data_IF_887860570206
#
_entry.id   IF_887860570206
#
_cell.length_a   1.000
_cell.length_b   1.000
_cell.length_c   1.000
_cell.angle_alpha   90.00
_cell.angle_beta   90.00
_cell.angle_gamma   90.00
#
_symmetry.space_group_name_H-M   'P 1'
#
loop_
_entity.id
_entity.type
_entity.pdbx_description
1 polymer ?
#
# COMPACT_ATOMS: atom_id res chain seq x y z
N UNK A 1 1.57 16.78 -4.48
CA UNK A 1 1.80 15.07 -3.79
C UNK A 1 3.39 15.12 -3.17
N UNK A 2 2.65 14.39 -2.36
CA UNK A 2 3.92 14.39 -1.19
C UNK A 2 4.43 12.77 -1.09
N UNK A 3 5.98 12.44 -0.71
CA UNK A 3 6.36 11.44 -0.45
C UNK A 3 6.00 11.12 0.70
N UNK A 4 5.82 9.40 0.80
CA UNK A 4 5.27 9.12 2.18
C UNK A 4 6.70 8.08 2.37
N UNK A 5 7.74 8.06 3.21
CA UNK A 5 8.52 6.88 3.08
C UNK A 5 8.02 5.58 4.09
N UNK A 6 8.24 4.44 3.61
CA UNK A 6 7.59 3.80 4.52
C UNK A 6 8.02 3.21 5.90
N UNK A 7 9.53 3.06 5.81
CA UNK A 7 10.03 2.92 7.07
C UNK A 7 9.97 4.44 8.70
N UNK A 8 9.42 5.61 8.29
CA UNK A 8 9.43 6.35 8.97
C UNK A 8 8.00 6.57 9.39
N UNK A 9 7.45 5.77 8.95
CA UNK A 9 5.56 6.05 9.49
C UNK A 9 5.25 4.62 10.30
N UNK A 10 5.90 2.97 9.85
CA UNK A 10 6.45 1.89 10.55
C UNK A 10 7.37 1.52 11.54
N UNK A 11 6.79 1.08 12.33
CA UNK A 11 7.90 0.74 13.30
C UNK A 11 8.77 -1.18 12.75
N UNK A 12 7.31 -1.37 11.87
CA UNK A 12 7.38 -2.77 11.29
C UNK A 12 7.06 -2.76 10.59
N UNK A 13 7.12 -4.18 9.15
CA UNK A 13 6.21 -4.36 7.75
C UNK A 13 5.62 -5.47 8.03
N UNK A 14 5.69 -6.55 9.45
CA UNK A 14 4.65 -7.54 9.75
C UNK A 14 3.88 -7.70 10.58
N UNK A 15 3.66 -6.81 10.84
CA UNK A 15 2.08 -6.89 12.07
C UNK A 15 0.37 -6.10 11.40
N UNK A 16 -0.35 -6.65 11.85
CA UNK A 16 -1.74 -5.73 11.58
C UNK A 16 -1.72 -4.30 11.80
N UNK A 17 -1.25 -4.48 13.20
CA UNK A 17 -1.15 -2.84 13.98
C UNK A 17 -0.50 -1.73 12.36
N UNK A 18 0.79 -2.46 12.31
CA UNK A 18 1.65 -1.33 11.57
C UNK A 18 0.80 -0.91 10.08
N UNK A 19 0.17 -2.03 9.64
CA UNK A 19 -0.38 -2.35 8.51
C UNK A 19 -1.88 -0.75 8.34
N UNK A 20 -2.30 -1.14 9.28
CA UNK A 20 -3.62 -0.21 9.44
C UNK A 20 -3.18 1.49 9.83
N UNK A 21 -1.90 1.36 9.92
CA UNK A 21 -1.04 3.17 9.93
C UNK A 21 -0.66 3.27 8.21
N UNK A 22 -0.28 2.38 7.88
CA UNK A 22 -0.01 2.41 6.48
C UNK A 22 -1.45 2.87 5.90
N UNK A 23 -2.80 2.11 5.74
CA UNK A 23 -3.72 2.31 5.88
C UNK A 23 -4.40 4.02 5.94
N UNK A 24 -4.14 3.86 7.09
CA UNK A 24 -4.89 5.61 7.71
C UNK A 24 -4.19 6.63 6.69
N UNK A 25 -3.11 6.41 6.55
CA UNK A 25 -2.70 7.37 5.18
C UNK A 25 -2.98 7.58 4.04
N UNK A 26 -3.22 6.24 3.52
CA UNK A 26 -3.63 6.00 2.48
C UNK A 26 -5.04 6.14 2.27
N UNK A 27 -5.95 6.17 2.87
CA UNK A 27 -7.36 6.55 3.29
C UNK A 27 -7.23 8.34 3.41
N UNK A 28 -6.74 8.64 4.02
CA UNK A 28 -6.73 10.17 4.49
C UNK A 28 -5.92 11.20 2.71
N UNK A 29 -5.09 10.25 2.05
CA UNK A 29 -5.13 10.72 0.96
C UNK A 29 -6.02 10.70 -0.07
N UNK A 30 -6.95 9.34 -0.01
CA UNK A 30 -8.26 9.19 -0.97
C UNK A 30 -9.45 10.11 -0.75
N UNK A 31 -9.42 10.48 0.62
CA UNK A 31 -10.49 11.50 1.32
C UNK A 31 -10.68 12.83 0.80
N UNK A 32 -9.48 13.15 0.40
CA UNK A 32 -8.67 14.34 0.24
C UNK A 32 -8.22 14.62 -1.08
N UNK A 33 -9.12 13.55 -2.11
CA UNK A 33 -8.62 13.79 -3.62
C UNK A 33 -6.73 13.87 -3.88
N UNK A 34 -5.25 13.73 -2.52
CA UNK A 34 -4.54 14.14 -3.08
C UNK A 34 -3.88 12.91 -3.54
N UNK A 35 -2.82 12.98 -4.29
CA UNK A 35 -1.63 11.60 -4.52
C UNK A 35 -0.46 11.60 -3.94
N UNK A 36 -0.40 10.25 -3.43
CA UNK A 36 1.13 10.33 -2.67
C UNK A 36 1.64 9.24 -3.62
N UNK A 37 3.28 9.68 -3.18
CA UNK A 37 4.05 8.83 -3.74
C UNK A 37 4.05 7.66 -2.55
N UNK A 38 4.37 6.46 -2.27
CA UNK A 38 4.26 5.71 -1.13
C UNK A 38 6.06 5.15 -1.75
N UNK A 39 7.12 5.58 -0.75
CA UNK A 39 8.18 4.86 -1.30
C UNK A 39 9.12 3.73 0.00
N UNK A 40 9.21 2.68 -1.05
CA UNK A 40 9.42 1.61 -0.34
C UNK A 40 11.07 1.21 -0.40
N UNK A 41 11.65 1.57 0.79
CA UNK A 41 12.78 1.03 1.13
C UNK A 41 13.35 -0.33 0.47
N UNK A 42 14.70 -1.00 -0.63
CA UNK A 42 14.94 -1.76 -1.15
C UNK A 42 14.69 -2.93 0.53
N UNK A 43 15.30 -3.12 0.98
CA UNK A 43 15.93 -4.14 2.20
C UNK A 43 14.22 -4.53 3.21
N UNK A 44 13.44 -3.56 3.06
CA UNK A 44 11.88 -4.19 3.52
C UNK A 44 11.42 -5.07 3.34
N UNK A 45 11.01 -5.68 4.07
CA UNK A 45 9.82 -7.10 3.57
C UNK A 45 8.55 -6.85 3.96
N UNK A 46 7.42 -6.83 3.52
CA UNK A 46 6.17 -6.76 3.27
C UNK A 46 5.73 -8.49 3.81
N UNK A 47 5.13 -8.08 5.21
CA UNK A 47 4.18 -9.30 5.06
C UNK A 47 2.50 -9.63 4.73
N UNK A 48 2.02 -10.64 4.51
CA UNK A 48 0.53 -10.60 3.92
C UNK A 48 -0.14 -10.25 5.02
N UNK A 49 -0.31 -10.26 6.07
CA UNK A 49 -0.25 -9.20 7.18
C UNK A 49 -0.95 -8.21 7.22
N UNK A 50 0.21 -7.38 7.07
CA UNK A 50 0.29 -6.00 6.82
C UNK A 50 -0.04 -5.88 5.43
N UNK A 51 0.44 -6.35 4.48
CA UNK A 51 -0.68 -6.08 3.12
C UNK A 51 -1.88 -5.79 3.24
N UNK A 52 -2.48 -7.34 3.52
CA UNK A 52 -3.79 -6.73 4.14
C UNK A 52 -4.11 -6.26 4.78
N UNK A 53 -3.96 -5.86 5.85
CA UNK A 53 -4.37 -4.88 6.65
C UNK A 53 -4.36 -2.71 6.32
N UNK A 54 -3.15 -3.13 5.44
CA UNK A 54 -2.78 -1.90 4.72
C UNK A 54 -3.67 -1.58 3.10
N UNK A 55 -2.83 -2.17 2.40
CA UNK A 55 -3.36 -2.20 0.84
C UNK A 55 -4.51 -2.84 0.83
N UNK A 56 -4.56 -4.16 0.87
CA UNK A 56 -5.60 -5.04 0.94
C UNK A 56 -6.95 -4.28 1.38
N UNK A 57 -7.09 -3.76 2.50
CA UNK A 57 -8.14 -2.95 2.80
C UNK A 57 -8.60 -1.77 2.48
N UNK A 58 -7.79 -1.20 1.95
CA UNK A 58 -7.84 -0.17 1.03
C UNK A 58 -8.36 -0.07 -0.54
N UNK A 59 -8.32 -1.44 -0.55
CA UNK A 59 -8.55 -2.00 -2.41
C UNK A 59 -10.11 -2.56 -2.11
N UNK A 60 -10.40 -3.16 -0.08
CA UNK A 60 -11.65 -3.52 0.00
C UNK A 60 -13.07 -2.81 -0.13
N UNK A 61 -12.39 -1.67 0.38
CA UNK A 61 -13.33 -0.44 0.24
C UNK A 61 -13.20 0.57 -0.64
N UNK A 62 -12.17 0.80 -1.65
CA UNK A 62 -12.01 2.21 -2.64
C UNK A 62 -12.11 1.04 -3.47
N UNK A 63 -11.65 -0.25 -4.28
CA UNK A 63 -10.94 -1.09 -5.40
C UNK A 63 -9.88 -0.05 -5.85
N UNK A 64 -9.73 -0.84 -6.86
CA UNK A 64 -8.21 -0.65 -7.26
C UNK A 64 -7.81 0.45 -8.26
N UNK A 65 -9.10 1.03 -8.50
CA UNK A 65 -8.70 2.44 -9.93
C UNK A 65 -8.22 3.43 -9.14
N UNK A 66 -9.04 3.69 -8.04
CA UNK A 66 -9.02 4.64 -6.90
C UNK A 66 -7.90 4.44 -6.30
N UNK A 67 -7.19 3.25 -5.98
CA UNK A 67 -6.22 2.77 -5.74
C UNK A 67 -4.52 3.72 -6.75
N UNK A 68 -5.01 3.33 -7.92
CA UNK A 68 -3.62 4.02 -8.67
C UNK A 68 -3.71 4.91 -8.70
N UNK A 69 -4.95 5.70 -8.88
CA UNK A 69 -5.40 7.52 -8.72
C UNK A 69 -4.72 8.04 -7.92
N UNK A 70 -4.47 7.45 -6.50
CA UNK A 70 -4.78 8.12 -4.97
C UNK A 70 -2.66 7.67 -5.00
N UNK A 71 -2.33 6.59 -5.36
CA UNK A 71 -1.27 5.50 -4.57
C UNK A 71 -0.04 6.06 -6.19
N UNK A 72 1.11 6.54 -5.77
CA UNK A 72 2.63 6.22 -7.01
C UNK A 72 2.72 5.49 -5.81
N UNK A 73 4.00 4.08 -6.89
CA UNK A 73 4.88 3.65 -5.72
C UNK A 73 6.44 3.82 -6.44
N UNK A 74 7.65 4.04 -5.44
CA UNK A 74 8.51 4.21 -5.67
C UNK A 74 9.46 3.16 -4.95
N UNK A 75 10.22 2.31 -5.50
CA UNK A 75 11.22 1.35 -4.50
C UNK A 75 12.00 0.74 -5.78
N UNK A 76 12.71 -0.11 -5.05
CA UNK A 76 13.38 -0.92 -6.18
C UNK A 76 12.30 -1.68 -7.03
N UNK A 77 12.96 -2.39 -7.50
CA UNK A 77 12.19 -3.40 -8.74
C UNK A 77 12.05 -4.67 -7.72
N UNK A 78 12.16 -5.37 -7.03
CA UNK A 78 11.75 -6.20 -6.34
C UNK A 78 10.31 -5.84 -5.86
N UNK A 79 11.09 -4.42 -5.11
CA UNK A 79 9.59 -4.11 -4.15
C UNK A 79 8.65 -3.86 -5.13
N UNK A 80 8.79 -3.39 -6.05
CA UNK A 80 7.73 -3.01 -7.33
C UNK A 80 7.22 -4.16 -7.59
N UNK A 81 8.00 -5.68 -8.10
CA UNK A 81 7.56 -6.65 -8.56
C UNK A 81 6.45 -7.09 -7.64
N UNK A 82 6.68 -7.51 -5.79
CA UNK A 82 6.41 -8.04 -5.06
C UNK A 82 5.18 -7.80 -4.91
N UNK A 83 4.44 -5.84 -5.06
CA UNK A 83 2.96 -5.33 -4.69
C UNK A 83 2.80 -5.62 -5.70
N UNK A 84 3.23 -5.51 -7.07
CA UNK A 84 2.49 -5.70 -8.27
C UNK A 84 2.17 -7.18 -8.12
N UNK A 85 2.72 -8.25 -7.58
CA UNK A 85 1.95 -9.53 -7.64
C UNK A 85 0.89 -9.82 -6.59
N UNK A 86 1.41 -9.03 -5.59
CA UNK A 86 -0.21 -8.79 -4.15
C UNK A 86 -1.39 -8.29 -4.77
N UNK A 87 -1.14 -7.35 -5.69
CA UNK A 87 -2.49 -6.63 -6.18
C UNK A 87 -3.08 -7.33 -7.19
N UNK A 88 -2.13 -8.01 -7.72
CA UNK A 88 -2.30 -9.07 -9.22
C UNK A 88 -3.47 -9.86 -8.53
N UNK A 89 -2.49 -10.74 -7.33
CA UNK A 89 -2.80 -11.67 -6.85
C UNK A 89 -4.63 -11.76 -6.44
N UNK A 90 -4.32 -10.25 -5.50
CA UNK A 90 -5.90 -10.02 -4.91
C UNK A 90 -6.83 -9.75 -5.58
N UNK A 91 -6.67 -9.13 -6.67
CA UNK A 91 -8.00 -8.47 -7.65
C UNK A 91 -8.11 -9.82 -8.92
N UNK A 92 -7.48 -11.16 -8.69
CA UNK A 92 -8.14 -12.19 -9.45
C UNK A 92 -8.87 -12.67 -8.48
N UNK A 93 -8.40 -12.66 -6.97
CA UNK A 93 -9.43 -13.29 -6.26
C UNK A 93 -10.70 -12.69 -5.98
N UNK A 94 -10.48 -11.50 -6.42
CA UNK A 94 -11.83 -10.51 -5.79
C UNK A 94 -12.13 -9.48 -6.78
N UNK A 95 -12.99 -10.19 -8.07
CA UNK A 95 -12.88 -9.80 -9.35
C UNK A 95 -14.43 -8.74 -8.99
N UNK A 96 -14.16 -7.43 -8.44
CA UNK A 96 -15.05 -6.46 -8.71
C UNK A 96 -16.05 -6.40 -10.26
#
# INVERSE_FOLDING_TARGET
MKTLILKDIVKNSSSNEQGMILYNYLQNAFLNKDTLVLYVDSDMSMSSSFLNSSIGLFLDNYGLDSFQETVKFKGSKNQFSRLADYITKYSSLYPV
#
